data_IF_811248417542
#
_entry.id   IF_811248417542
#
_cell.length_a   1.000
_cell.length_b   1.000
_cell.length_c   1.000
_cell.angle_alpha   90.00
_cell.angle_beta   90.00
_cell.angle_gamma   90.00
#
_symmetry.space_group_name_H-M   'P 1'
#
loop_
_entity.id
_entity.type
_entity.pdbx_description
1 polymer ?
#
# COMPACT_ATOMS: atom_id res chain seq x y z
N UNK A 1 -3.25 18.95 -24.70
CA UNK A 1 -2.23 18.94 -23.31
C UNK A 1 -2.26 18.70 -21.74
N UNK A 2 -3.13 18.12 -21.28
CA UNK A 2 -3.08 17.75 -19.99
C UNK A 2 -3.61 16.11 -19.84
N UNK A 3 -2.91 14.93 -20.47
CA UNK A 3 -2.92 13.85 -19.64
C UNK A 3 -2.21 13.13 -18.47
N UNK A 4 -3.00 12.46 -18.09
CA UNK A 4 -2.29 11.99 -16.79
C UNK A 4 -1.38 12.86 -15.86
N UNK A 5 -2.20 13.55 -14.78
CA UNK A 5 -2.28 13.52 -13.36
C UNK A 5 -2.71 12.67 -12.94
N UNK A 6 -1.92 11.59 -12.47
CA UNK A 6 -2.16 10.43 -11.54
C UNK A 6 -2.10 10.71 -10.23
N UNK A 7 -3.22 10.65 -9.57
CA UNK A 7 -3.48 11.44 -8.10
C UNK A 7 -2.76 11.04 -7.01
N UNK A 8 -2.35 11.61 -6.43
CA UNK A 8 -1.65 10.82 -5.02
C UNK A 8 -3.08 10.16 -4.00
N UNK A 9 -2.51 9.22 -3.25
CA UNK A 9 -3.85 8.75 -2.63
C UNK A 9 -3.87 7.84 -1.38
N UNK A 10 -3.88 8.06 -0.35
CA UNK A 10 -3.71 7.81 1.28
C UNK A 10 -4.07 6.25 1.73
N UNK A 11 -3.37 5.33 1.86
CA UNK A 11 -3.55 3.84 2.00
C UNK A 11 -3.87 3.64 3.65
N UNK A 12 -2.26 3.92 4.48
CA UNK A 12 -2.89 3.70 6.28
C UNK A 12 -2.44 5.11 6.46
N UNK A 13 -1.65 6.06 6.28
CA UNK A 13 -1.33 7.58 6.89
C UNK A 13 -0.43 8.10 5.91
N UNK A 14 0.22 7.17 4.84
CA UNK A 14 1.04 7.69 3.33
C UNK A 14 0.46 7.94 2.53
N UNK A 15 1.18 8.80 1.49
CA UNK A 15 0.61 9.60 0.34
C UNK A 15 1.22 8.25 -1.14
N UNK A 16 0.83 7.51 -1.58
CA UNK A 16 0.87 6.51 -2.43
C UNK A 16 0.65 6.95 -3.56
N UNK A 17 1.55 6.50 -4.71
CA UNK A 17 1.39 6.91 -6.11
C UNK A 17 0.24 6.00 -6.52
N UNK A 18 -0.52 6.57 -7.66
CA UNK A 18 -1.62 5.37 -8.09
C UNK A 18 -0.88 5.02 -9.52
N UNK A 19 -0.89 3.85 -9.84
CA UNK A 19 -0.34 3.19 -10.95
C UNK A 19 -1.25 3.36 -12.26
N UNK A 20 -2.55 2.38 -11.98
CA UNK A 20 -3.33 2.17 -13.14
C UNK A 20 -4.83 2.13 -12.64
N UNK A 21 -5.37 2.25 -13.65
CA UNK A 21 -6.98 1.77 -13.19
C UNK A 21 -7.25 0.79 -13.84
N UNK A 22 -7.93 -0.38 -13.10
CA UNK A 22 -8.06 -1.65 -13.84
C UNK A 22 -9.68 -1.91 -14.00
N UNK A 23 -10.61 -2.05 -12.98
CA UNK A 23 -11.82 -1.79 -13.04
C UNK A 23 -12.55 -0.49 -12.73
N UNK A 24 -13.65 -0.15 -13.54
CA UNK A 24 -15.11 0.52 -12.95
C UNK A 24 -16.05 -0.37 -13.79
N UNK A 25 -17.14 -0.10 -12.70
CA UNK A 25 -18.39 -0.89 -12.66
C UNK A 25 -19.50 -0.29 -13.59
N UNK A 26 -19.39 1.30 -13.86
CA UNK A 26 -20.63 1.68 -14.72
C UNK A 26 -20.05 1.97 -16.28
N UNK A 27 -18.94 2.25 -16.57
CA UNK A 27 -18.20 1.80 -17.96
C UNK A 27 -16.87 2.02 -18.04
N UNK A 28 -16.39 0.70 -19.05
CA UNK A 28 -15.03 0.60 -19.66
C UNK A 28 -14.29 1.64 -20.37
N UNK A 29 -15.03 2.54 -20.77
CA UNK A 29 -13.95 3.78 -21.12
C UNK A 29 -13.44 4.67 -20.26
N UNK A 30 -13.65 4.48 -18.89
CA UNK A 30 -13.11 4.88 -17.43
C UNK A 30 -11.78 4.43 -17.34
N UNK A 31 -11.79 3.09 -17.66
CA UNK A 31 -10.59 2.37 -17.18
C UNK A 31 -9.69 2.42 -18.75
N UNK A 32 -10.44 2.78 -20.21
CA UNK A 32 -9.31 3.18 -20.88
C UNK A 32 -8.45 4.44 -21.10
N UNK A 33 -9.39 5.70 -20.41
CA UNK A 33 -8.87 6.93 -20.12
C UNK A 33 -8.12 7.05 -18.99
N UNK A 34 -8.06 6.22 -18.08
CA UNK A 34 -7.58 5.94 -16.92
C UNK A 34 -8.27 7.56 -15.94
N UNK A 35 -9.35 7.85 -15.93
CA UNK A 35 -9.92 8.71 -15.38
C UNK A 35 -10.43 7.20 -13.72
N UNK A 36 -10.34 9.19 -13.29
CA UNK A 36 -10.34 8.34 -11.65
C UNK A 36 -12.09 8.74 -11.06
N UNK A 37 -12.71 7.79 -10.97
CA UNK A 37 -13.86 7.84 -10.33
C UNK A 37 -14.73 7.06 -8.98
N UNK A 38 -15.03 7.65 -8.02
CA UNK A 38 -15.68 7.18 -6.84
C UNK A 38 -15.91 5.87 -6.96
N UNK A 39 -15.22 4.69 -6.40
CA UNK A 39 -15.64 2.92 -6.64
C UNK A 39 -15.19 2.85 -8.01
N UNK A 40 -14.20 3.25 -8.56
CA UNK A 40 -12.72 2.65 -8.98
C UNK A 40 -11.95 1.68 -8.26
N UNK A 41 -11.89 0.46 -9.15
CA UNK A 41 -10.77 -0.16 -8.98
C UNK A 41 -9.56 0.04 -9.17
N UNK A 42 -8.27 0.37 -8.56
CA UNK A 42 -6.94 0.53 -9.06
C UNK A 42 -5.69 -0.38 -8.56
N UNK A 43 -4.53 -0.24 -9.26
CA UNK A 43 -3.40 -0.53 -8.82
C UNK A 43 -2.65 0.50 -8.31
N UNK A 44 -2.12 0.52 -6.85
CA UNK A 44 -0.93 0.86 -6.33
C UNK A 44 0.39 0.37 -6.16
N UNK A 45 1.20 1.39 -6.08
CA UNK A 45 2.77 0.99 -6.01
C UNK A 45 2.88 0.80 -4.55
N UNK A 46 3.26 -0.70 -4.51
CA UNK A 46 3.49 -1.53 -3.05
C UNK A 46 4.43 -0.77 -1.95
N UNK A 47 5.29 -0.41 -2.74
CA UNK A 47 7.03 -0.12 -2.27
C UNK A 47 6.75 0.45 -0.71
N UNK A 48 6.19 1.99 -0.42
CA UNK A 48 5.66 2.46 0.56
C UNK A 48 5.03 1.62 2.19
N UNK A 49 4.19 0.94 1.43
CA UNK A 49 3.25 0.00 2.40
C UNK A 49 4.42 -1.01 2.80
N UNK A 50 5.22 -1.66 1.98
CA UNK A 50 6.45 -2.62 2.23
C UNK A 50 7.31 -1.60 3.94
N UNK A 51 7.87 -0.86 3.27
CA UNK A 51 9.12 0.12 3.97
C UNK A 51 7.93 0.09 5.81
N UNK A 52 6.53 0.99 5.29
CA UNK A 52 5.71 0.86 6.71
C UNK A 52 5.60 -0.19 7.62
N UNK A 53 4.88 -1.65 6.73
CA UNK A 53 5.31 -3.02 7.80
C UNK A 53 6.53 -3.34 8.21
N UNK A 54 7.69 -3.36 7.35
CA UNK A 54 9.33 -3.52 7.81
C UNK A 54 9.27 -2.76 9.19
N UNK A 55 9.11 -1.79 8.93
CA UNK A 55 9.36 -0.60 10.08
C UNK A 55 8.45 -0.95 11.12
N UNK A 56 7.40 -1.63 11.21
CA UNK A 56 6.42 -1.67 12.30
C UNK A 56 6.15 -3.30 12.70
N UNK A 57 6.64 -4.21 11.70
CA UNK A 57 6.76 -5.56 12.04
C UNK A 57 8.14 -6.03 12.36
N UNK A 58 9.11 -5.41 12.10
CA UNK A 58 10.67 -5.94 11.67
C UNK A 58 10.45 -7.24 11.33
N UNK A 59 9.18 -7.67 10.04
CA UNK A 59 9.49 -8.85 8.97
C UNK A 59 9.03 -8.48 7.63
N UNK A 60 10.48 -8.74 6.73
CA UNK A 60 10.40 -8.61 5.67
C UNK A 60 9.13 -9.21 4.99
N UNK A 61 8.56 -8.43 4.31
CA UNK A 61 7.25 -8.76 3.35
C UNK A 61 7.64 -8.84 1.69
N UNK A 62 7.39 -9.60 1.31
CA UNK A 62 7.52 -9.39 -0.51
C UNK A 62 8.74 -10.02 -1.28
N UNK A 63 9.83 -10.42 -0.03
CA UNK A 63 11.05 -11.01 -0.41
C UNK A 63 10.93 -12.25 -1.19
N UNK A 64 11.39 -12.65 -2.18
CA UNK A 64 11.25 -13.99 -3.47
C UNK A 64 12.00 -14.77 -1.97
N UNK A 65 10.92 -15.95 -1.77
CA UNK A 65 11.53 -17.03 -1.23
C UNK A 65 12.60 -17.96 -1.03
N UNK A 66 13.70 -17.12 -0.30
CA UNK A 66 14.95 -17.42 0.20
C UNK A 66 15.68 -16.67 0.27
N UNK A 67 15.30 -14.76 0.51
CA UNK A 67 16.14 -13.58 0.90
C UNK A 67 15.62 -13.31 2.21
N UNK A 68 16.65 -13.74 3.08
CA UNK A 68 16.14 -13.38 4.65
C UNK A 68 17.10 -12.04 4.79
N UNK A 69 16.37 -11.15 5.63
CA UNK A 69 17.14 -9.40 6.02
C UNK A 69 18.55 -9.75 6.26
N UNK A 70 19.07 -8.38 6.03
CA UNK A 70 20.58 -8.43 6.62
C UNK A 70 20.62 -8.21 7.87
N UNK A 71 21.69 -8.27 8.86
CA UNK A 71 21.90 -8.48 10.09
C UNK A 71 22.32 -6.75 10.87
N UNK A 72 22.56 -6.28 9.95
CA UNK A 72 22.09 -4.55 10.38
C UNK A 72 20.74 -3.97 11.52
N UNK A 73 19.96 -4.79 10.71
CA UNK A 73 18.79 -3.45 11.34
C UNK A 73 18.43 -4.61 12.85
N UNK A 74 19.07 -4.93 12.77
CA UNK A 74 18.86 -6.34 14.21
C UNK A 74 19.62 -5.56 15.72
N UNK A 75 20.61 -4.97 15.45
CA UNK A 75 21.63 -4.09 15.92
C UNK A 75 20.95 -2.68 16.72
N UNK A 76 20.09 -1.82 16.36
CA UNK A 76 19.63 -1.34 16.68
C UNK A 76 18.94 -1.16 17.74
N UNK A 77 18.63 -2.09 18.16
CA UNK A 77 16.89 -2.98 18.40
C UNK A 77 16.80 -2.50 20.49
N UNK A 78 16.66 -0.78 20.58
CA UNK A 78 16.73 -1.35 22.14
C UNK A 78 16.19 -2.35 23.25
N UNK A 79 15.77 -2.52 24.43
CA UNK A 79 15.24 -3.79 25.31
C UNK A 79 13.59 -3.26 25.35
N UNK A 80 13.52 -1.63 25.18
CA UNK A 80 12.02 -1.27 25.09
C UNK A 80 11.93 -1.19 23.77
N UNK A 81 11.97 -1.39 22.88
CA UNK A 81 11.51 -1.38 21.58
C UNK A 81 11.62 -2.74 20.68
N UNK A 82 12.01 -4.13 21.35
CA UNK A 82 12.10 -5.27 21.34
C UNK A 82 10.80 -5.50 21.84
N UNK A 83 10.58 -5.26 23.01
CA UNK A 83 9.08 -5.83 23.90
C UNK A 83 7.99 -4.62 22.69
N UNK A 84 7.93 -3.86 22.65
CA UNK A 84 7.07 -3.35 21.31
C UNK A 84 6.56 -4.38 20.27
N UNK A 85 7.62 -4.60 19.43
CA UNK A 85 8.18 -5.55 18.46
C UNK A 85 7.03 -6.95 19.09
N UNK A 86 8.10 -7.52 19.62
CA UNK A 86 7.33 -8.65 20.38
C UNK A 86 5.60 -8.58 20.36
N UNK A 87 5.13 -7.29 20.87
CA UNK A 87 3.71 -7.48 21.13
C UNK A 87 3.03 -7.62 19.33
N UNK A 88 3.46 -6.51 18.45
CA UNK A 88 3.73 -6.38 17.49
C UNK A 88 3.04 -7.68 16.84
N UNK A 89 4.04 -8.48 16.94
CA UNK A 89 4.19 -9.72 15.95
C UNK A 89 3.37 -10.80 16.36
N UNK A 90 2.92 -10.92 17.44
CA UNK A 90 1.63 -11.88 17.85
C UNK A 90 0.65 -11.76 17.33
N UNK A 91 0.07 -11.07 16.52
CA UNK A 91 -0.86 -10.52 15.54
C UNK A 91 -0.76 -10.28 14.30
N UNK A 92 0.12 -10.89 12.89
CA UNK A 92 0.52 -10.24 11.92
C UNK A 92 -1.30 -10.13 10.82
N UNK A 93 -1.65 -8.88 10.83
CA UNK A 93 -2.77 -8.28 10.17
C UNK A 93 -3.00 -8.97 8.94
N UNK A 94 -1.84 -9.97 8.04
CA UNK A 94 -2.14 -9.86 6.77
C UNK A 94 -2.66 -11.56 6.16
N UNK A 95 -3.31 -11.33 5.53
CA UNK A 95 -4.08 -12.56 4.36
C UNK A 95 -3.24 -13.06 3.93
N UNK A 96 -3.69 -14.41 3.27
CA UNK A 96 -2.55 -15.41 2.44
C UNK A 96 -2.53 -14.78 0.74
N UNK A 97 -4.24 -14.14 0.44
CA UNK A 97 -4.14 -13.81 -0.69
C UNK A 97 -3.56 -11.89 -0.41
N UNK A 98 -3.55 -11.47 0.62
CA UNK A 98 -2.55 -9.89 0.20
C UNK A 98 -1.28 -10.05 0.20
N UNK A 99 -0.70 -11.37 0.99
CA UNK A 99 0.91 -11.49 0.61
C UNK A 99 1.42 -11.35 -0.59
N UNK A 100 0.21 -12.86 -1.60
CA UNK A 100 0.76 -12.97 -3.03
C UNK A 100 0.83 -11.54 -4.07
N UNK A 101 -0.40 -10.15 -3.55
CA UNK A 101 -0.29 -9.08 -3.69
C UNK A 101 0.73 -7.91 -3.78
N UNK A 102 1.48 -8.48 -2.38
CA UNK A 102 2.59 -7.69 -2.02
C UNK A 102 3.98 -7.84 -3.43
N UNK A 103 3.68 -9.11 -4.03
CA UNK A 103 4.72 -9.43 -5.45
C UNK A 103 4.48 -8.90 -6.13
N UNK A 104 3.15 -8.34 -6.85
CA UNK A 104 3.00 -7.52 -7.99
C UNK A 104 3.04 -6.24 -8.02
N UNK A 105 1.70 -5.86 -7.35
CA UNK A 105 0.91 -4.75 -7.06
C UNK A 105 -0.62 -4.47 -6.22
N UNK A 106 -0.34 -3.67 -5.46
CA UNK A 106 -1.76 -3.50 -4.15
C UNK A 106 -3.05 -3.28 -5.06
N UNK A 107 -4.10 -4.08 -4.84
CA UNK A 107 -5.58 -3.67 -5.44
C UNK A 107 -6.23 -2.76 -4.65
N UNK A 108 -6.63 -1.87 -4.62
CA UNK A 108 -7.61 -0.89 -4.07
C UNK A 108 -8.74 -0.26 -4.72
N UNK A 109 -9.68 0.23 -3.67
CA UNK A 109 -10.93 0.77 -4.33
C UNK A 109 -10.74 2.23 -3.87
N UNK A 110 -11.60 3.04 -4.75
CA UNK A 110 -11.44 4.63 -4.81
C UNK A 110 -12.80 5.79 -3.89
N UNK A 111 -12.84 5.98 -2.88
CA UNK A 111 -13.86 6.33 -2.40
C UNK A 111 -14.07 7.53 -2.66
N UNK A 112 -13.28 8.59 -2.46
CA UNK A 112 -13.72 10.16 -3.08
C UNK A 112 -12.48 10.26 -4.10
N UNK A 113 -13.49 10.70 -5.16
CA UNK A 113 -12.77 11.99 -6.28
C UNK A 113 -12.19 13.06 -5.48
N UNK A 114 -10.87 13.54 -5.71
CA UNK A 114 -9.71 14.68 -5.41
C UNK A 114 -10.50 15.45 -4.04
N UNK A 115 -9.87 15.28 -3.41
CA UNK A 115 -10.23 16.46 -2.41
C UNK A 115 -9.43 17.74 -2.89
N UNK A 116 -10.40 18.80 -2.73
CA UNK A 116 -9.88 20.32 -2.84
C UNK A 116 -9.56 20.54 -1.48
N UNK A 117 -7.65 20.57 -1.61
CA UNK A 117 -7.34 21.19 -0.78
C UNK A 117 -7.45 20.56 0.90
N UNK A 118 -8.43 19.76 1.35
CA UNK A 118 -8.20 19.47 2.65
C UNK A 118 -8.97 18.00 2.52
N UNK A 119 -8.56 17.28 3.40
CA UNK A 119 -8.84 15.70 3.76
C UNK A 119 -8.42 14.85 2.56
N UNK A 120 -7.43 14.06 3.65
CA UNK A 120 -6.73 13.17 3.23
C UNK A 120 -8.06 11.80 3.55
N UNK A 121 -8.15 10.71 1.99
CA UNK A 121 -8.86 9.84 2.32
C UNK A 121 -8.62 8.80 2.57
N UNK A 122 -9.00 8.72 3.93
CA UNK A 122 -8.51 7.21 4.75
C UNK A 122 -9.57 5.91 3.91
N UNK A 123 -8.25 4.78 4.16
CA UNK A 123 -9.06 3.66 3.13
C UNK A 123 -9.18 2.45 4.45
N UNK A 124 -9.48 1.44 3.73
CA UNK A 124 -9.27 -0.01 4.67
C UNK A 124 -9.69 -0.71 3.34
#
# INVERSE_FOLDING_TARGET
KRKSELGFMMVIRHMTRITDVIYNASSNELVQTKTLVKNCIILIVRTLYQQWYEAHYALPLGHKKGIKLTPEEEEILNKMIQKKYDKQKKNPKISSILRDQFHYSLVARVRCKKADGRKGCAWS
#
